data_IF_070461582067
#
_entry.id   IF_070461582067
#
_cell.length_a   1.000
_cell.length_b   1.000
_cell.length_c   1.000
_cell.angle_alpha   90.00
_cell.angle_beta   90.00
_cell.angle_gamma   90.00
#
_symmetry.space_group_name_H-M   'P 1'
#
loop_
_entity.id
_entity.type
_entity.pdbx_description
1 polymer ?
#
# COMPACT_ATOMS: atom_id res chain seq x y z
N UNK A 1 10.81 -2.43 19.60
CA UNK A 1 9.79 -1.67 18.72
C UNK A 1 10.81 -0.17 18.51
N UNK A 2 11.39 0.04 17.61
CA UNK A 2 12.87 1.15 17.71
C UNK A 2 12.22 2.50 18.04
N UNK A 3 13.47 2.71 18.96
CA UNK A 3 13.14 3.93 19.70
C UNK A 3 13.03 5.33 18.24
N UNK A 4 12.34 5.56 17.65
CA UNK A 4 12.03 6.76 17.16
C UNK A 4 10.56 7.04 16.44
N UNK A 5 9.84 6.00 17.66
CA UNK A 5 8.48 6.44 17.52
C UNK A 5 7.99 6.77 19.29
N UNK A 6 8.81 6.34 20.80
CA UNK A 6 8.42 6.73 21.63
C UNK A 6 7.89 7.73 22.11
N UNK A 7 8.29 9.06 21.40
CA UNK A 7 7.05 10.13 21.86
C UNK A 7 6.79 11.00 20.75
N UNK A 8 6.00 10.30 19.69
CA UNK A 8 4.93 10.69 19.26
C UNK A 8 3.57 10.36 19.26
N UNK A 9 3.54 9.25 19.74
CA UNK A 9 2.25 8.16 19.78
C UNK A 9 2.15 7.92 21.08
N UNK A 10 1.81 8.08 21.79
CA UNK A 10 1.62 7.10 23.46
C UNK A 10 0.28 7.74 23.75
N UNK A 11 -1.13 7.62 23.38
CA UNK A 11 -2.35 7.94 23.69
C UNK A 11 -3.63 6.44 23.42
N UNK A 12 -4.48 7.18 24.04
CA UNK A 12 -5.63 5.90 24.04
C UNK A 12 -6.05 5.24 22.44
N UNK A 13 -5.55 6.64 21.52
CA UNK A 13 -5.91 6.76 20.50
C UNK A 13 -5.09 5.77 19.64
N UNK A 14 -4.09 5.60 19.63
CA UNK A 14 -3.41 4.18 18.95
C UNK A 14 -4.12 3.33 19.45
N UNK A 15 -4.87 2.79 20.26
CA UNK A 15 -5.71 1.76 20.82
C UNK A 15 -7.18 2.17 20.04
N UNK A 16 -7.21 2.92 19.57
CA UNK A 16 -8.58 2.84 18.69
C UNK A 16 -8.10 2.58 16.89
N UNK A 17 -7.16 2.64 16.63
CA UNK A 17 -6.85 2.66 15.30
C UNK A 17 -5.79 1.79 14.49
N UNK A 18 -4.64 1.83 15.61
CA UNK A 18 -3.92 0.51 15.07
C UNK A 18 -4.02 -0.71 15.93
N UNK A 19 -4.32 -2.20 15.05
CA UNK A 19 -4.35 -3.46 15.52
C UNK A 19 -2.44 -3.75 15.18
N UNK A 20 -2.65 -5.22 15.37
CA UNK A 20 -1.39 -6.22 14.67
C UNK A 20 -0.68 -5.12 13.48
N UNK A 21 0.74 -5.02 13.96
CA UNK A 21 1.24 -5.28 12.75
C UNK A 21 1.57 -6.32 11.29
N UNK A 22 1.46 -5.83 10.59
CA UNK A 22 1.48 -6.85 9.51
C UNK A 22 2.81 -7.01 9.10
N UNK A 23 3.01 -6.39 8.46
CA UNK A 23 4.95 -5.99 7.65
C UNK A 23 5.40 -4.31 7.86
N UNK A 24 6.75 -4.57 7.58
CA UNK A 24 7.40 -3.56 7.81
C UNK A 24 8.62 -3.49 6.47
N UNK A 25 8.41 -2.51 5.24
CA UNK A 25 9.48 -2.25 4.61
C UNK A 25 10.50 -1.18 5.13
N UNK A 26 10.92 -0.48 4.18
CA UNK A 26 12.48 0.80 4.02
C UNK A 26 11.29 1.92 4.87
N UNK A 27 10.52 2.26 3.47
CA UNK A 27 9.38 3.76 3.97
C UNK A 27 8.81 3.66 4.89
N UNK A 28 8.01 2.53 5.44
CA UNK A 28 6.13 2.39 5.93
C UNK A 28 6.22 1.16 6.54
N UNK A 29 5.79 1.31 7.60
CA UNK A 29 5.36 0.13 8.65
C UNK A 29 3.64 0.16 8.43
N UNK A 30 3.24 -1.53 8.64
CA UNK A 30 1.31 -1.52 7.86
C UNK A 30 0.62 -2.09 8.71
N UNK A 31 -0.17 -1.68 9.59
CA UNK A 31 -1.10 -2.46 10.44
C UNK A 31 -1.93 -2.82 10.33
N UNK A 32 -2.88 -3.73 11.12
CA UNK A 32 -4.16 -3.61 10.74
C UNK A 32 -5.04 -2.70 11.23
N UNK A 33 -6.07 -2.42 10.03
CA UNK A 33 -6.89 -0.92 11.18
C UNK A 33 -7.92 -1.50 11.54
N UNK A 34 -7.54 -1.27 12.56
CA UNK A 34 -8.60 -1.64 14.38
C UNK A 34 -9.97 -1.15 13.82
N UNK A 35 -10.43 0.04 13.57
CA UNK A 35 -12.31 0.17 13.10
C UNK A 35 -12.76 -0.66 12.07
N UNK A 36 -12.06 -1.21 10.84
CA UNK A 36 -12.31 -2.11 10.09
C UNK A 36 -11.05 -3.35 9.49
N UNK A 37 -11.12 -4.45 10.36
CA UNK A 37 -9.99 -5.37 9.95
C UNK A 37 -10.07 -5.80 8.65
N UNK A 38 -10.91 -5.72 7.71
CA UNK A 38 -11.03 -5.81 6.40
C UNK A 38 -9.71 -5.16 5.88
N UNK A 39 -9.09 -4.12 6.41
CA UNK A 39 -8.39 -2.85 5.95
C UNK A 39 -6.86 -3.14 6.84
N UNK A 40 -6.06 -2.21 6.24
CA UNK A 40 -4.54 -2.19 6.55
C UNK A 40 -4.45 -0.64 6.69
N UNK A 41 -3.69 0.01 7.62
CA UNK A 41 -3.13 1.40 7.90
C UNK A 41 -2.07 1.22 7.36
N UNK A 42 -1.30 2.17 6.84
CA UNK A 42 0.32 2.28 6.09
C UNK A 42 0.19 3.28 6.87
N UNK A 43 1.65 3.48 7.90
CA UNK A 43 2.63 4.60 8.71
C UNK A 43 3.65 4.75 7.98
N UNK A 44 3.85 6.02 7.27
CA UNK A 44 5.48 6.32 6.65
C UNK A 44 6.04 6.40 7.85
N UNK A 45 7.18 6.35 7.54
CA UNK A 45 8.62 6.55 8.34
C UNK A 45 8.83 8.06 8.14
N UNK A 46 9.40 8.76 9.38
CA UNK A 46 9.94 10.07 9.22
C UNK A 46 10.76 9.79 8.15
N UNK A 47 10.79 11.32 7.22
CA UNK A 47 11.99 11.16 5.88
C UNK A 47 11.16 11.65 4.82
N UNK A 48 11.41 12.17 3.42
CA UNK A 48 10.35 12.50 2.61
C UNK A 48 9.98 11.76 1.78
N UNK A 49 9.46 10.67 2.25
CA UNK A 49 9.61 9.73 1.18
C UNK A 49 7.56 9.59 1.00
N UNK A 50 7.32 10.65 -0.01
CA UNK A 50 5.73 10.46 -0.63
C UNK A 50 5.07 9.04 -1.13
N UNK A 51 5.83 7.94 -0.25
CA UNK A 51 5.23 6.88 -1.09
C UNK A 51 3.69 6.45 -0.71
N UNK A 52 3.06 6.66 0.29
CA UNK A 52 1.76 6.82 0.61
C UNK A 52 0.62 8.07 -0.40
N UNK A 53 1.30 9.05 -0.84
CA UNK A 53 0.95 9.94 -1.67
C UNK A 53 0.85 9.26 -2.95
N UNK A 54 2.18 8.62 -3.42
CA UNK A 54 2.15 8.30 -4.79
C UNK A 54 1.15 6.99 -5.17
N UNK A 55 1.19 6.31 -3.72
CA UNK A 55 -0.10 4.65 -4.43
C UNK A 55 -1.53 5.50 -4.33
N UNK A 56 -2.12 6.20 -3.58
CA UNK A 56 -3.16 7.06 -3.64
C UNK A 56 -3.35 7.68 -5.05
N UNK A 57 -2.59 8.29 -5.46
CA UNK A 57 -2.38 8.55 -6.49
C UNK A 57 -2.67 7.70 -7.75
N UNK A 58 -1.82 6.59 -7.86
CA UNK A 58 -1.94 5.38 -8.49
C UNK A 58 -3.46 4.81 -8.41
N UNK A 59 -3.41 4.21 -7.25
CA UNK A 59 -5.20 3.75 -7.02
C UNK A 59 -6.04 4.81 -7.81
N UNK A 60 -5.93 5.97 -7.13
CA UNK A 60 -6.87 7.20 -8.52
C UNK A 60 -6.54 6.87 -9.96
N UNK A 61 -5.85 6.74 -10.48
CA UNK A 61 -5.38 6.95 -11.93
C UNK A 61 -5.70 5.30 -12.56
N UNK A 62 -5.87 4.06 -11.40
CA UNK A 62 -5.88 2.90 -12.19
C UNK A 62 -7.64 2.61 -12.11
N UNK A 63 -8.55 3.65 -11.19
CA UNK A 63 -9.56 3.39 -10.91
C UNK A 63 -10.30 4.47 -12.46
N UNK A 64 -9.43 5.37 -12.42
CA UNK A 64 -9.92 6.24 -13.90
C UNK A 64 -9.78 5.83 -14.82
N UNK A 65 -9.09 4.70 -15.20
CA UNK A 65 -8.30 3.88 -16.10
C UNK A 65 -8.89 2.65 -16.44
N UNK A 66 -10.07 2.01 -15.77
CA UNK A 66 -10.72 1.24 -15.10
C UNK A 66 -10.12 -0.34 -15.22
N UNK A 67 -8.84 -0.42 -14.50
CA UNK A 67 -7.87 -1.24 -14.40
C UNK A 67 -7.98 -1.78 -12.63
N UNK A 68 -8.80 -0.80 -12.13
CA UNK A 68 -8.45 -1.28 -10.52
C UNK A 68 -9.09 -2.47 -10.12
N UNK A 69 -9.57 -3.16 -10.70
CA UNK A 69 -9.26 -4.49 -10.09
C UNK A 69 -8.24 -5.23 -9.68
N UNK A 70 -6.82 -4.70 -10.25
CA UNK A 70 -5.60 -5.29 -10.42
C UNK A 70 -5.09 -4.56 -8.97
N UNK A 71 -5.26 -3.40 -8.27
CA UNK A 71 -4.55 -2.78 -7.17
C UNK A 71 -5.81 -2.76 -6.15
N UNK A 72 -4.85 -3.18 -4.97
CA UNK A 72 -5.65 -2.76 -3.71
C UNK A 72 -6.21 -1.37 -3.24
N UNK A 73 -7.59 -1.50 -3.35
CA UNK A 73 -8.48 -0.30 -3.18
C UNK A 73 -8.25 0.88 -2.25
N UNK A 74 -7.86 1.62 -1.95
CA UNK A 74 -7.48 3.51 -1.42
C UNK A 74 -8.81 4.07 -0.70
N UNK A 75 -8.75 3.64 0.30
CA UNK A 75 -10.15 4.45 1.25
C UNK A 75 -10.27 5.78 1.68
N UNK A 76 -8.93 5.98 1.99
CA UNK A 76 -8.43 7.38 2.48
C UNK A 76 -7.10 7.41 2.85
N UNK A 77 -6.59 8.80 2.85
CA UNK A 77 -5.53 9.32 3.05
C UNK A 77 -5.66 10.80 4.27
N UNK A 78 -4.54 10.77 5.00
CA UNK A 78 -4.12 11.98 5.91
C UNK A 78 -3.87 13.09 4.98
N UNK A 79 -3.69 14.02 5.53
CA UNK A 79 -3.82 15.74 4.52
C UNK A 79 -2.26 15.43 4.25
N UNK A 80 -1.00 14.99 5.21
CA UNK A 80 -0.10 15.09 4.90
C UNK A 80 0.73 13.95 4.51
N UNK A 81 -0.07 12.84 3.87
CA UNK A 81 0.34 11.78 2.96
C UNK A 81 0.52 10.37 4.40
N UNK A 82 1.20 10.66 5.50
CA UNK A 82 1.51 9.74 6.04
C UNK A 82 1.12 8.71 6.70
N UNK A 83 -0.79 9.22 7.01
CA UNK A 83 -1.58 7.53 7.29
C UNK A 83 -2.06 7.44 5.70
N UNK A 84 -1.66 6.27 5.57
CA UNK A 84 -3.30 5.47 3.86
C UNK A 84 -3.55 4.82 4.52
N UNK A 85 -5.69 4.50 4.30
CA UNK A 85 -5.93 3.21 4.75
C UNK A 85 -6.44 2.61 3.38
N UNK A 86 -6.08 1.29 3.16
CA UNK A 86 -6.36 0.19 1.97
C UNK A 86 -6.61 -1.19 2.27
N UNK A 87 -7.56 -1.69 1.40
CA UNK A 87 -7.82 -2.94 1.16
C UNK A 87 -6.91 -3.82 1.72
N UNK A 88 -7.35 -4.51 2.51
CA UNK A 88 -6.19 -5.75 3.34
C UNK A 88 -6.49 -6.93 1.85
N UNK A 89 -5.59 -7.52 1.83
CA UNK A 89 -4.85 -8.20 0.50
C UNK A 89 -4.21 -9.39 1.52
N UNK A 90 -4.60 -10.39 0.93
CA UNK A 90 -3.81 -12.02 0.79
C UNK A 90 -2.78 -12.34 -0.15
N UNK A 91 -1.95 -12.93 0.24
CA UNK A 91 -0.47 -13.55 -0.78
C UNK A 91 -1.77 -14.77 -1.99
N UNK A 92 -1.25 -14.38 -3.24
CA UNK A 92 -2.37 -14.95 -4.44
C UNK A 92 -1.68 -16.61 -4.27
N UNK A 93 -2.31 -17.49 -4.77
CA UNK A 93 -2.15 -18.76 -4.76
C UNK A 93 -1.92 -18.86 -5.93
N UNK A 94 -0.71 -19.83 -6.17
CA UNK A 94 -0.13 -19.84 -7.77
C UNK A 94 -1.25 -20.57 -8.48
N UNK A 95 -2.45 -20.97 -7.68
CA UNK A 95 -3.97 -21.56 -8.75
C UNK A 95 -4.86 -20.53 -8.99
N UNK A 96 -4.88 -19.92 -8.24
CA UNK A 96 -5.76 -18.43 -8.00
C UNK A 96 -5.39 -17.46 -8.79
N UNK A 97 -4.16 -17.34 -9.66
CA UNK A 97 -3.36 -16.62 -10.73
C UNK A 97 -4.38 -16.82 -11.80
N UNK A 98 -4.51 -15.76 -12.87
CA UNK A 98 -5.23 -15.78 -14.01
C UNK A 98 -4.27 -15.88 -15.04
N UNK A 99 -4.81 -16.58 -16.04
CA UNK A 99 -3.85 -17.06 -17.31
C UNK A 99 -3.55 -15.98 -18.12
N UNK A 100 -3.94 -15.03 -17.81
CA UNK A 100 -3.14 -13.72 -18.36
C UNK A 100 -3.21 -12.62 -17.68
N UNK A 101 -2.07 -11.58 -17.32
CA UNK A 101 -2.00 -10.53 -16.96
C UNK A 101 -2.03 -9.59 -17.91
N UNK A 102 -2.30 -8.45 -17.59
CA UNK A 102 -2.00 -6.99 -18.35
C UNK A 102 -0.81 -6.84 -18.51
N UNK A 103 -0.16 -6.64 -19.49
CA UNK A 103 1.15 -6.02 -20.69
C UNK A 103 1.49 -5.15 -19.56
N UNK A 104 1.63 -4.38 -18.82
CA UNK A 104 2.15 -3.40 -17.70
C UNK A 104 2.54 -3.76 -16.86
N UNK A 105 2.14 -5.10 -16.25
CA UNK A 105 2.39 -5.68 -15.08
C UNK A 105 4.23 -6.86 -15.66
N UNK A 106 3.83 -6.91 -16.96
CA UNK A 106 5.24 -7.33 -17.12
C UNK A 106 6.29 -6.50 -18.03
N UNK A 107 7.69 -6.58 -17.53
CA UNK A 107 8.54 -5.68 -18.05
C UNK A 107 8.81 -5.64 -19.51
N UNK A 108 8.99 -4.44 -19.97
CA UNK A 108 9.30 -4.41 -21.44
C UNK A 108 10.81 -4.42 -20.91
N UNK A 109 11.50 -5.83 -21.63
CA UNK A 109 12.48 -6.53 -21.94
C UNK A 109 12.69 -6.71 -23.44
N UNK A 110 11.15 -6.68 -24.08
CA UNK A 110 11.52 -7.09 -25.54
C UNK A 110 11.43 -6.53 -26.95
N UNK A 111 12.25 -5.18 -26.90
CA UNK A 111 12.14 -4.42 -27.71
C UNK A 111 13.24 -3.84 -27.94
N UNK A 112 14.22 -4.21 -27.78
CA UNK A 112 15.90 -3.91 -28.26
C UNK A 112 16.40 -5.14 -28.35
N UNK A 113 16.28 -6.03 -29.35
CA UNK A 113 16.77 -7.22 -30.38
C UNK A 113 16.26 -7.35 -31.77
N UNK A 114 15.49 -5.90 -32.61
CA UNK A 114 15.21 -6.08 -33.69
C UNK A 114 15.99 -4.81 -34.39
N UNK A 115 16.98 -4.65 -34.30
CA UNK A 115 17.91 -3.52 -35.41
C UNK A 115 19.23 -4.21 -36.14
N UNK A 116 18.82 -5.10 -37.36
CA UNK A 116 19.22 -5.75 -38.07
C UNK A 116 20.49 -4.55 -38.48
#
# INVERSE_FOLDING_TARGET
>A
MSAIYEDLWSGELDDFIFGPLIGEGQDRQVYVFRPDPTRVIKVERPGVEFANVAEWALWHEAKHAGVNEWFASCFGISLGGNFLVQARTEPVSPRDLPERLPSFFCRHQAQQLRSV
#
